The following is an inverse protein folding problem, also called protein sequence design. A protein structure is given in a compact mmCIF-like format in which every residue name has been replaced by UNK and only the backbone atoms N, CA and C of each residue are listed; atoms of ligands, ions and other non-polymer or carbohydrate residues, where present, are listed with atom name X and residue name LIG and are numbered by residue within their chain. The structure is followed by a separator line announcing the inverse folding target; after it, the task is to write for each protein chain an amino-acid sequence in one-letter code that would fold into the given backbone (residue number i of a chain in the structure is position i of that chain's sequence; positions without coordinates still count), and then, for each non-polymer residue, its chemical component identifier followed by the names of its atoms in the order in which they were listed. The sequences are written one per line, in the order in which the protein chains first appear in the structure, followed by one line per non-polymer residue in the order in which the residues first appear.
data_IF_522250064108
#
_entry.id   IF_522250064108
#
_cell.length_a   1.000
_cell.length_b   1.000
_cell.length_c   1.000
_cell.angle_alpha   90.00
_cell.angle_beta   90.00
_cell.angle_gamma   90.00
#
_symmetry.space_group_name_H-M   'P 1'
#
loop_
_entity.id
_entity.type
_entity.pdbx_description
1 polymer ?
#
# COMPACT_ATOMS: atom_id res chain seq x y z
N UNK A 1 8.49 -8.17 21.83
CA UNK A 1 7.63 -7.59 23.17
C UNK A 1 6.46 -6.84 22.84
N UNK A 2 5.10 -7.48 22.59
CA UNK A 2 4.02 -6.50 22.47
C UNK A 2 4.09 -5.66 23.41
N UNK A 3 4.14 -4.27 23.17
CA UNK A 3 4.08 -3.55 24.66
C UNK A 3 2.76 -3.49 24.98
N UNK A 4 2.26 -3.40 26.07
CA UNK A 4 1.23 -3.76 26.89
C UNK A 4 0.39 -2.73 27.03
N UNK A 5 -0.56 -2.48 25.34
CA UNK A 5 -1.15 -1.30 25.29
C UNK A 5 -2.41 -0.75 26.14
N UNK A 6 -2.64 -2.06 26.81
CA UNK A 6 -4.02 -2.10 27.58
C UNK A 6 -3.32 -1.16 28.94
N UNK A 7 -2.55 -0.49 29.05
CA UNK A 7 -2.51 0.45 30.48
C UNK A 7 -2.29 1.69 29.89
N UNK A 8 -2.40 2.30 28.31
CA UNK A 8 -2.75 3.84 27.64
C UNK A 8 -3.97 3.92 28.20
N UNK A 9 -4.50 4.74 28.66
CA UNK A 9 -5.86 5.54 29.28
C UNK A 9 -5.92 7.27 27.93
N UNK A 10 -6.35 7.29 27.12
CA UNK A 10 -7.19 8.16 26.35
C UNK A 10 -7.99 9.01 27.53
N UNK A 11 -7.29 10.66 27.64
CA UNK A 11 -7.92 11.57 28.84
C UNK A 11 -8.43 12.60 27.86
N UNK A 12 -9.56 12.83 28.01
CA UNK A 12 -10.06 13.75 27.83
C UNK A 12 -10.60 14.72 28.90
N UNK A 13 -9.97 16.02 28.95
CA UNK A 13 -10.14 17.16 30.18
C UNK A 13 -11.92 17.82 30.29
N UNK A 14 -12.48 17.53 28.85
CA UNK A 14 -14.08 18.27 28.39
C UNK A 14 -14.62 17.38 27.64
N UNK A 15 -15.85 17.41 27.56
CA UNK A 15 -16.24 17.02 26.66
C UNK A 15 -16.78 17.00 25.22
N UNK A 16 -15.71 18.34 25.02
CA UNK A 16 -15.41 19.45 24.16
C UNK A 16 -14.25 19.28 23.35
N UNK A 17 -13.15 18.18 23.92
CA UNK A 17 -12.49 17.29 23.26
C UNK A 17 -12.50 16.07 22.70
N UNK A 18 -12.33 15.91 20.60
CA UNK A 18 -11.95 14.68 20.49
C UNK A 18 -10.74 14.00 20.20
N UNK A 19 -10.57 13.09 20.63
CA UNK A 19 -10.08 12.04 20.86
C UNK A 19 -9.56 11.24 19.14
N UNK A 20 -8.93 11.56 18.28
CA UNK A 20 -9.13 10.87 17.39
C UNK A 20 -7.54 9.10 17.32
N UNK A 21 -7.68 8.28 17.01
CA UNK A 21 -6.83 7.62 16.59
C UNK A 21 -6.09 7.50 15.23
N UNK A 22 -5.01 7.90 15.45
CA UNK A 22 -4.62 8.20 13.93
C UNK A 22 -3.26 7.00 14.00
N UNK A 23 -3.13 6.16 12.87
CA UNK A 23 -1.83 5.19 11.85
C UNK A 23 -1.93 5.46 11.02
N UNK A 24 -0.56 5.27 10.24
CA UNK A 24 -0.46 4.50 8.75
C UNK A 24 0.24 3.50 8.61
N UNK A 25 0.65 2.73 9.90
CA UNK A 25 1.01 1.25 10.44
C UNK A 25 -0.10 -0.04 10.36
N UNK A 26 0.37 -1.28 9.64
CA UNK A 26 -0.67 -1.81 9.81
C UNK A 26 -1.22 -2.59 11.02
N UNK A 27 -2.40 -3.06 11.44
CA UNK A 27 -2.32 -3.72 12.69
C UNK A 27 -2.15 -4.68 12.92
N UNK A 28 -1.23 -5.98 11.88
CA UNK A 28 -0.36 -6.84 11.70
C UNK A 28 1.31 -6.74 12.46
N UNK A 29 1.35 -5.56 12.75
CA UNK A 29 2.59 -4.65 13.06
C UNK A 29 1.91 -4.22 14.65
N UNK A 30 1.15 -3.69 14.89
CA UNK A 30 0.16 -3.25 15.72
C UNK A 30 -1.11 -3.49 16.62
N UNK A 31 -0.94 -5.12 17.06
CA UNK A 31 -2.46 -5.31 17.19
C UNK A 31 -3.69 -4.62 18.03
N UNK A 32 -3.22 -3.45 19.10
CA UNK A 32 -4.20 -2.70 19.17
C UNK A 32 -4.80 -1.91 18.68
N UNK A 33 -4.47 -1.70 17.41
CA UNK A 33 -5.27 -0.82 16.28
C UNK A 33 -6.91 -2.14 15.84
N UNK A 34 -6.99 -3.24 16.42
CA UNK A 34 -7.85 -3.70 15.79
C UNK A 34 -8.95 -4.30 17.30
N UNK A 35 -7.57 -4.00 18.51
CA UNK A 35 -8.47 -3.99 19.99
C UNK A 35 -8.94 -3.11 20.45
N UNK A 36 -10.78 -4.06 20.57
CA UNK A 36 -11.68 -2.91 20.70
C UNK A 36 -11.96 -2.48 22.23
N UNK A 37 -10.93 -2.70 23.11
CA UNK A 37 -11.19 -1.90 24.48
C UNK A 37 -9.82 -0.97 24.33
N UNK A 38 -9.16 -0.83 23.27
CA UNK A 38 -7.91 0.24 22.85
C UNK A 38 -9.11 1.01 22.21
N UNK A 39 -9.73 0.70 21.18
CA UNK A 39 -10.35 1.61 20.28
C UNK A 39 -11.43 2.30 20.42
N UNK A 40 -12.34 1.85 21.38
CA UNK A 40 -13.25 2.52 22.46
C UNK A 40 -13.25 3.37 22.75
N UNK A 41 -11.81 4.35 23.29
CA UNK A 41 -11.25 5.24 24.22
C UNK A 41 -11.34 6.58 22.44
N UNK A 42 -11.32 6.56 21.82
CA UNK A 42 -11.79 7.20 20.86
C UNK A 42 -12.63 7.59 19.96
N UNK A 43 -13.00 8.55 19.46
CA UNK A 43 -13.96 9.51 18.95
C UNK A 43 -14.13 8.92 17.26
N UNK A 44 -13.17 9.26 16.62
CA UNK A 44 -12.96 9.42 15.15
C UNK A 44 -11.57 7.87 14.74
N UNK A 45 -11.43 6.99 13.74
CA UNK A 45 -10.34 7.01 13.63
C UNK A 45 -9.73 7.54 12.13
N UNK A 46 -7.98 7.92 12.15
CA UNK A 46 -7.59 8.23 11.09
C UNK A 46 -6.77 7.54 10.18
N UNK A 47 -6.84 6.68 9.36
CA UNK A 47 -5.90 5.31 8.88
C UNK A 47 -6.50 5.17 7.63
N UNK A 48 -5.42 4.29 7.46
CA UNK A 48 -4.91 3.72 6.05
C UNK A 48 -6.66 2.68 5.15
N UNK A 49 -7.23 2.69 6.24
CA UNK A 49 -8.14 1.57 6.17
C UNK A 49 -9.49 2.85 5.74
N UNK A 50 -10.21 2.48 4.26
CA UNK A 50 -10.90 2.88 3.61
C UNK A 50 -12.49 3.59 4.30
N UNK A 51 -12.91 2.63 5.41
CA UNK A 51 -13.98 3.01 6.45
C UNK A 51 -13.69 3.80 7.68
N UNK A 52 -12.35 4.51 7.58
CA UNK A 52 -11.75 5.44 8.72
C UNK A 52 -12.72 6.37 8.44
N UNK A 53 -12.79 7.25 9.03
CA UNK A 53 -13.70 8.82 8.95
C UNK A 53 -12.87 9.77 8.54
N UNK A 54 -11.44 9.24 8.81
CA UNK A 54 -10.55 10.47 7.96
C UNK A 54 -9.60 9.53 7.81
N UNK A 55 -10.05 8.85 6.20
CA UNK A 55 -9.06 7.95 5.18
C UNK A 55 -7.56 8.52 4.71
N UNK A 56 -6.46 8.50 5.45
CA UNK A 56 -5.08 8.40 5.35
C UNK A 56 -4.63 7.91 3.63
N UNK A 57 -4.20 8.40 2.75
CA UNK A 57 -3.74 8.11 1.68
C UNK A 57 -2.34 7.96 1.77
N UNK A 58 -1.15 6.68 1.30
CA UNK A 58 0.04 6.78 0.50
C UNK A 58 -0.02 7.81 -0.51
N UNK A 59 -0.94 7.28 -1.41
CA UNK A 59 -1.34 7.99 -2.78
C UNK A 59 -1.08 10.21 -2.58
N UNK A 60 0.13 10.20 -3.19
CA UNK A 60 0.01 11.88 -3.28
C UNK A 60 0.13 12.59 -4.69
N UNK A 61 -0.72 13.88 -4.73
CA UNK A 61 -1.49 14.33 -5.62
C UNK A 61 -0.49 14.44 -6.74
N UNK A 62 1.19 15.22 -6.55
CA UNK A 62 1.98 14.87 -7.45
C UNK A 62 2.55 13.69 -7.96
N UNK A 63 2.11 12.70 -7.11
CA UNK A 63 2.47 11.30 -8.25
C UNK A 63 1.14 11.17 -9.25
N UNK A 64 0.34 11.71 -8.88
CA UNK A 64 -1.18 11.49 -9.77
C UNK A 64 -0.80 12.49 -10.78
N UNK A 65 0.12 13.67 -10.89
CA UNK A 65 0.57 14.74 -12.44
C UNK A 65 1.14 13.86 -12.68
N UNK A 66 2.43 13.34 -11.85
CA UNK A 66 4.02 12.68 -12.81
C UNK A 66 3.60 11.92 -13.54
N UNK A 67 2.67 10.59 -13.17
CA UNK A 67 2.58 9.48 -13.50
C UNK A 67 1.26 9.34 -15.00
N UNK A 68 0.56 11.04 -15.15
CA UNK A 68 -0.03 11.57 -16.15
C UNK A 68 0.67 11.76 -17.23
N UNK A 69 1.85 12.53 -17.00
CA UNK A 69 2.75 13.72 -18.23
C UNK A 69 3.77 13.21 -18.11
N UNK A 70 4.37 12.34 -17.47
CA UNK A 70 5.82 11.80 -17.65
C UNK A 70 5.92 10.86 -18.45
N UNK A 71 6.72 10.82 -20.05
CA UNK A 71 7.05 10.01 -20.58
C UNK A 71 6.94 8.61 -19.85
N UNK A 72 7.19 7.49 -20.20
CA UNK A 72 7.61 5.95 -19.91
C UNK A 72 9.01 6.03 -20.85
N UNK A 73 10.18 5.76 -20.02
CA UNK A 73 11.16 4.55 -20.31
C UNK A 73 10.80 4.12 -20.86
N UNK A 74 11.01 3.66 -22.63
CA UNK A 74 10.33 2.77 -23.73
C UNK A 74 11.11 1.53 -23.22
N UNK A 75 10.38 0.46 -23.19
CA UNK A 75 10.41 -0.98 -23.29
C UNK A 75 11.86 -1.60 -23.11
N UNK A 76 12.54 -1.33 -24.22
CA UNK A 76 14.27 -1.74 -25.05
C UNK A 76 15.15 -0.97 -24.05
N UNK A 77 14.77 -0.30 -23.22
CA UNK A 77 15.51 0.80 -22.45
C UNK A 77 15.67 0.03 -20.92
N UNK A 78 14.72 -0.91 -21.07
CA UNK A 78 14.62 -1.22 -19.15
C UNK A 78 15.36 -2.65 -19.28
N UNK A 79 15.93 -2.82 -17.98
CA UNK A 79 16.14 -3.81 -17.85
C UNK A 79 15.23 -4.94 -17.39
N UNK A 80 15.35 -6.12 -18.14
CA UNK A 80 14.80 -7.37 -17.40
C UNK A 80 14.68 -8.19 -16.33
N UNK A 81 15.85 -7.93 -15.33
CA UNK A 81 15.93 -8.01 -13.96
C UNK A 81 15.08 -7.57 -13.70
N UNK A 82 13.91 -8.32 -12.49
CA UNK A 82 13.44 -6.91 -11.68
C UNK A 82 13.68 -6.68 -10.16
N UNK A 83 13.54 -5.39 -10.16
CA UNK A 83 13.97 -4.82 -9.08
C UNK A 83 13.07 -4.96 -8.08
N UNK A 84 13.79 -5.06 -6.73
CA UNK A 84 13.78 -5.27 -5.33
C UNK A 84 13.91 -4.05 -4.42
N UNK A 85 13.38 -3.05 -3.68
CA UNK A 85 13.93 -2.03 -3.25
C UNK A 85 13.62 -1.75 -1.70
N UNK A 86 14.03 -2.66 -0.83
CA UNK A 86 13.80 -2.25 0.60
C UNK A 86 14.88 -2.76 1.80
N UNK A 87 14.37 -1.82 2.84
CA UNK A 87 15.66 -1.61 3.57
C UNK A 87 14.74 -2.12 5.07
N UNK A 88 13.23 -2.94 5.49
CA UNK A 88 12.72 -3.38 6.21
C UNK A 88 13.47 -4.64 6.06
N UNK A 89 13.84 -5.55 6.49
CA UNK A 89 13.91 -6.90 6.38
C UNK A 89 13.46 -8.67 6.92
N UNK A 90 13.15 -7.51 8.75
CA UNK A 90 12.18 -8.65 9.22
C UNK A 90 10.74 -8.11 9.62
N UNK A 91 9.58 -8.57 8.33
CA UNK A 91 8.62 -8.33 8.49
C UNK A 91 7.55 -9.46 8.66
N UNK A 92 6.39 -9.25 9.09
CA UNK A 92 5.34 -10.21 8.98
C UNK A 92 5.12 -10.86 8.13
N UNK A 93 5.42 -10.25 6.85
CA UNK A 93 4.92 -10.72 5.59
C UNK A 93 5.93 -11.80 4.57
N UNK A 94 6.57 -11.81 5.29
CA UNK A 94 8.00 -12.48 4.78
C UNK A 94 7.92 -12.64 3.75
N UNK A 95 8.03 -11.33 3.24
CA UNK A 95 8.24 -11.21 1.43
C UNK A 95 9.91 -11.31 0.99
N UNK A 96 10.87 -11.06 2.31
CA UNK A 96 12.32 -11.45 2.14
C UNK A 96 12.31 -13.13 1.47
N UNK A 97 11.87 -13.86 2.13
CA UNK A 97 12.03 -15.27 2.02
C UNK A 97 11.42 -15.43 0.80
N UNK A 98 10.28 -14.97 0.33
CA UNK A 98 9.38 -15.32 -0.95
C UNK A 98 10.02 -14.84 -1.95
N UNK A 99 11.36 -13.26 -1.84
CA UNK A 99 12.32 -12.65 -2.63
C UNK A 99 13.21 -13.98 -2.75
N UNK A 100 13.73 -14.71 -1.96
CA UNK A 100 15.17 -15.42 -1.64
C UNK A 100 14.36 -16.57 -2.50
N UNK A 101 13.26 -17.32 -2.23
CA UNK A 101 13.10 -18.01 -3.06
C UNK A 101 13.33 -17.79 -4.64
N UNK A 102 12.41 -17.12 -5.13
CA UNK A 102 12.60 -16.04 -6.64
C UNK A 102 14.16 -16.29 -7.27
N UNK A 103 14.97 -15.96 -5.93
CA UNK A 103 16.68 -15.66 -6.62
C UNK A 103 17.12 -17.26 -6.86
N UNK A 104 16.32 -18.12 -6.28
CA UNK A 104 17.14 -19.55 -6.60
C UNK A 104 16.56 -20.09 -8.34
N UNK A 105 15.39 -19.25 -8.96
CA UNK A 105 15.35 -19.79 -10.42
C UNK A 105 16.69 -18.73 -11.33
N UNK A 106 17.06 -19.81 -12.17
CA UNK A 106 18.30 -19.68 -13.23
C UNK A 106 18.28 -18.53 -13.70
N UNK A 107 16.38 -18.89 -14.47
CA UNK A 107 16.37 -17.54 -15.43
C UNK A 107 16.33 -16.31 -14.52
N UNK A 108 15.86 -16.05 -13.80
CA UNK A 108 15.70 -14.97 -13.23
C UNK A 108 17.04 -14.02 -12.70
N UNK A 109 17.25 -12.94 -12.82
CA UNK A 109 18.30 -12.21 -11.90
C UNK A 109 17.37 -10.90 -11.38
N UNK A 110 17.12 -11.70 -10.17
CA UNK A 110 16.40 -10.39 -9.28
C UNK A 110 17.78 -9.21 -8.96
N UNK A 111 17.58 -7.87 -8.72
CA UNK A 111 18.31 -6.76 -8.62
C UNK A 111 17.74 -6.17 -7.38
N UNK A 112 17.79 -6.16 -6.51
CA UNK A 112 17.92 -5.75 -4.80
C UNK A 112 18.79 -4.63 -4.92
N UNK A 113 18.04 -3.83 -4.23
CA UNK A 113 18.77 -2.37 -3.57
C UNK A 113 18.06 -2.04 -1.77
N UNK A 114 18.61 -1.55 -1.42
CA UNK A 114 18.54 -0.88 -0.10
C UNK A 114 19.30 -2.38 0.77
N UNK A 115 18.42 -2.62 2.42
CA UNK A 115 19.49 -3.47 3.07
C UNK A 115 18.45 -5.11 3.16
N UNK A 116 17.92 -5.10 2.10
CA UNK A 116 17.33 -6.10 2.24
C UNK A 116 17.74 -7.29 1.22
N UNK A 117 18.28 -8.26 0.94
CA UNK A 117 19.03 -9.54 0.24
C UNK A 117 20.28 -8.75 -0.72
N UNK A 118 19.72 -7.01 -0.90
CA UNK A 118 21.27 -6.68 -1.60
C UNK A 118 22.04 -7.45 -2.34
N UNK A 119 21.62 -7.22 -3.65
CA UNK A 119 22.53 -7.70 -4.65
C UNK A 119 23.42 -6.58 -5.12
N UNK A 120 23.09 -5.41 -5.46
CA UNK A 120 23.76 -3.78 -5.56
C UNK A 120 24.63 -3.39 -4.99
N UNK A 121 25.02 -3.92 -3.71
CA UNK A 121 26.02 -3.52 -2.62
C UNK A 121 25.62 -1.94 -1.27
N UNK A 122 25.87 -2.24 -0.67
CA UNK A 122 25.42 -1.21 0.89
C UNK A 122 25.97 0.30 0.42
N UNK A 123 26.69 0.64 -0.64
CA UNK A 123 27.24 1.71 -0.71
C UNK A 123 26.34 3.16 -0.68
N UNK A 124 25.33 3.10 -0.40
CA UNK A 124 24.38 3.73 -0.50
C UNK A 124 23.34 4.53 -2.07
N UNK A 125 23.05 3.96 -3.00
CA UNK A 125 23.02 5.09 -4.57
C UNK A 125 22.67 6.23 -3.65
N UNK A 126 22.70 7.26 -4.44
CA UNK A 126 22.23 8.22 -4.36
C UNK A 126 21.32 8.68 -5.21
N UNK A 127 20.86 7.30 -6.08
CA UNK A 127 19.51 7.44 -6.98
C UNK A 127 18.62 7.14 -6.11
N UNK A 128 17.24 8.03 -6.40
CA UNK A 128 15.90 7.37 -5.81
C UNK A 128 15.67 5.82 -6.11
N UNK A 129 14.56 5.98 -5.34
CA UNK A 129 13.73 4.47 -5.60
C UNK A 129 13.06 4.35 -7.16
N UNK A 130 12.30 5.74 -7.25
CA UNK A 130 11.79 6.09 -8.56
C UNK A 130 12.57 6.03 -9.70
N UNK A 131 14.03 6.48 -9.32
CA UNK A 131 14.52 5.94 -10.80
C UNK A 131 15.12 5.00 -10.93
N UNK A 132 15.64 4.33 -9.40
CA UNK A 132 15.58 2.79 -10.04
C UNK A 132 14.91 1.96 -10.67
N UNK A 133 13.66 2.40 -10.12
CA UNK A 133 12.44 0.97 -10.75
C UNK A 133 11.97 1.68 -12.09
N UNK A 134 12.41 3.23 -12.50
CA UNK A 134 12.61 3.62 -14.13
C UNK A 134 13.05 2.70 -14.99
N UNK A 135 14.56 2.33 -14.25
CA UNK A 135 15.78 1.22 -15.15
C UNK A 135 15.10 -0.17 -15.50
N UNK A 136 13.98 -0.43 -14.83
CA UNK A 136 13.28 -1.92 -15.25
C UNK A 136 12.26 -2.23 -15.50
N UNK A 137 12.15 -3.32 -16.05
CA UNK A 137 10.64 -3.38 -16.66
C UNK A 137 9.43 -4.03 -15.43
N UNK A 138 9.72 -4.34 -14.51
CA UNK A 138 9.53 -4.78 -13.30
C UNK A 138 9.41 -4.79 -11.89
N UNK A 139 9.09 -4.31 -10.83
CA UNK A 139 9.31 -4.11 -9.99
C UNK A 139 8.52 -5.02 -8.29
N UNK A 140 9.65 -5.48 -7.85
CA UNK A 140 8.36 -6.68 -6.74
C UNK A 140 7.99 -5.77 -5.74
N UNK A 141 7.01 -5.03 -5.26
CA UNK A 141 6.54 -4.07 -4.19
C UNK A 141 5.75 -4.57 -3.24
N UNK A 142 6.07 -5.79 -2.57
CA UNK A 142 5.56 -6.54 -1.46
C UNK A 142 5.11 -5.63 -0.33
N UNK A 143 4.64 -5.74 0.53
CA UNK A 143 4.17 -4.73 1.58
C UNK A 143 5.05 -5.41 2.93
N UNK A 144 5.28 -4.63 3.58
CA UNK A 144 5.94 -5.60 4.98
C UNK A 144 5.04 -5.77 5.93
N UNK A 145 3.42 -6.20 5.91
CA UNK A 145 2.79 -6.69 5.91
C UNK A 145 1.36 -6.70 5.29
N UNK A 146 0.58 -7.70 5.76
CA UNK A 146 -0.67 -8.22 4.95
C UNK A 146 -1.73 -7.72 5.81
N UNK A 147 -2.60 -6.43 5.08
CA UNK A 147 -3.52 -6.65 5.79
C UNK A 147 -4.73 -5.73 4.66
N UNK A 148 -5.97 -5.96 4.92
CA UNK A 148 -7.29 -5.02 4.43
C UNK A 148 -6.80 -3.51 4.43
N UNK A 149 -7.24 -3.07 2.89
CA UNK A 149 -6.80 -1.73 2.24
C UNK A 149 -5.39 -1.06 2.64
N UNK A 150 -4.31 -2.18 2.98
CA UNK A 150 -2.95 -1.71 3.01
C UNK A 150 -1.95 -1.47 1.81
N UNK A 151 -2.32 -0.82 1.17
CA UNK A 151 -1.00 -0.19 0.14
C UNK A 151 -0.46 1.26 -0.02
N UNK A 152 0.53 0.72 0.35
CA UNK A 152 1.59 2.32 0.69
C UNK A 152 2.18 2.70 -0.46
N UNK A 153 3.45 3.27 -0.33
CA UNK A 153 4.57 4.37 -1.23
C UNK A 153 4.44 3.07 -2.05
N UNK A 154 5.05 2.21 -2.38
CA UNK A 154 5.33 1.06 -2.18
C UNK A 154 4.79 0.62 -4.25
N UNK A 155 3.67 0.60 -4.13
CA UNK A 155 2.83 0.57 -4.98
C UNK A 155 2.84 2.06 -5.73
N UNK A 156 2.83 3.31 -5.73
CA UNK A 156 2.48 4.01 -6.38
C UNK A 156 3.94 4.84 -6.88
N UNK A 157 5.15 4.75 -6.25
CA UNK A 157 6.25 4.78 -6.96
C UNK A 157 6.89 3.88 -7.65
N UNK A 158 6.16 3.38 -8.04
CA UNK A 158 6.27 1.93 -9.34
C UNK A 158 5.61 2.67 -10.32
N UNK A 159 4.53 2.68 -10.60
CA UNK A 159 3.38 3.65 -10.81
C UNK A 159 4.07 5.08 -11.69
N UNK A 160 4.48 6.05 -10.75
CA UNK A 160 5.13 6.89 -11.33
C UNK A 160 6.07 6.78 -12.35
N UNK A 161 7.09 5.64 -11.81
CA UNK A 161 8.25 4.86 -12.92
C UNK A 161 7.92 3.78 -13.94
N UNK A 162 6.57 4.00 -14.08
CA UNK A 162 6.02 3.23 -15.34
C UNK A 162 6.72 1.64 -15.08
N UNK A 163 6.94 1.00 -13.95
CA UNK A 163 7.61 0.00 -13.45
C UNK A 163 6.38 -0.81 -13.74
N UNK A 164 6.52 -2.15 -13.65
CA UNK A 164 4.83 -3.10 -13.88
C UNK A 164 5.04 -3.46 -12.46
N UNK A 165 4.42 -3.41 -11.48
CA UNK A 165 4.16 -3.83 -9.72
C UNK A 165 4.01 -5.44 -9.60
N UNK A 166 4.80 -5.70 -9.13
CA UNK A 166 4.27 -7.09 -8.68
C UNK A 166 4.05 -7.46 -7.19
N UNK A 167 2.88 -7.72 -6.57
CA UNK A 167 2.48 -7.91 -5.21
C UNK A 167 3.15 -9.24 -4.76
N UNK A 168 2.16 -9.82 -3.33
CA UNK A 168 2.46 -11.28 -3.22
C UNK A 168 1.77 -12.32 -4.16
N UNK A 169 2.16 -13.52 -4.55
CA UNK A 169 1.84 -14.72 -5.14
C UNK A 169 2.92 -16.19 -5.21
N UNK A 170 2.35 -17.03 -5.56
CA UNK A 170 3.09 -17.89 -5.90
C UNK A 170 4.54 -18.06 -5.99
N UNK A 171 5.82 -18.67 -5.91
CA UNK A 171 6.83 -18.23 -6.42
C UNK A 171 7.48 -18.43 -8.10
N UNK A 172 6.25 -20.40 -8.12
CA UNK A 172 6.10 -19.87 -9.57
C UNK A 172 5.00 -19.21 -10.55
N UNK A 173 4.41 -18.40 -9.63
CA UNK A 173 3.21 -17.54 -10.53
C UNK A 173 4.00 -16.54 -10.47
N UNK A 174 4.60 -15.83 -10.01
CA UNK A 174 5.74 -14.82 -10.14
C UNK A 174 6.67 -14.61 -10.83
N UNK A 175 7.81 -16.17 -10.96
CA UNK A 175 8.57 -16.04 -11.69
C UNK A 175 7.77 -16.29 -13.16
N UNK A 176 6.48 -16.73 -13.33
CA UNK A 176 5.82 -17.14 -15.19
C UNK A 176 5.46 -15.91 -15.15
N UNK A 177 5.16 -14.61 -14.65
CA UNK A 177 4.54 -13.72 -14.85
C UNK A 177 5.97 -12.40 -14.80
N UNK A 178 6.86 -12.33 -13.91
CA UNK A 178 8.25 -11.60 -14.59
C UNK A 178 8.83 -12.05 -15.70
N UNK A 179 8.89 -13.93 -16.23
CA UNK A 179 9.00 -13.80 -17.63
C UNK A 179 8.39 -12.95 -18.79
N UNK A 180 7.13 -13.66 -18.81
CA UNK A 180 6.12 -12.60 -19.66
C UNK A 180 5.82 -11.58 -19.72
N UNK A 181 6.34 -10.78 -18.70
CA UNK A 181 5.95 -9.48 -19.02
C UNK A 181 7.20 -8.32 -19.25
N UNK A 182 8.68 -8.97 -19.01
CA UNK A 182 9.96 -8.81 -19.21
C UNK A 182 10.20 -9.35 -20.81
N UNK A 183 9.74 -10.36 -20.87
CA UNK A 183 10.36 -10.94 -22.44
C UNK A 183 8.68 -10.29 -23.52
N UNK A 184 7.85 -9.64 -23.22
CA UNK A 184 6.96 -9.56 -24.65
C UNK A 184 6.68 -7.91 -24.29
N UNK A 185 7.19 -6.77 -25.06
CA UNK A 185 7.28 -5.43 -25.05
C UNK A 185 5.54 -5.09 -25.32
N UNK A 186 4.30 -6.55 -26.25
CA UNK A 186 3.10 -5.21 -26.12
C UNK A 186 2.64 -6.27 -24.85
N UNK A 187 2.83 -7.16 -23.82
CA UNK A 187 2.10 -7.25 -22.57
C UNK A 187 2.66 -6.40 -22.18
N UNK A 188 3.93 -5.75 -21.76
CA UNK A 188 4.21 -4.63 -20.66
C UNK A 188 3.52 -3.88 -21.18
N UNK A 189 3.21 -3.22 -22.56
CA UNK A 189 2.91 -2.03 -22.68
C UNK A 189 1.38 -1.75 -22.29
N UNK A 190 0.70 -3.25 -22.74
CA UNK A 190 -0.51 -3.25 -21.56
C UNK A 190 -0.68 -3.14 -20.09
N UNK A 191 0.37 -3.56 -19.46
CA UNK A 191 0.03 -3.17 -18.24
C UNK A 191 0.28 -1.53 -17.79
N UNK A 192 1.17 -1.06 -18.43
CA UNK A 192 1.20 0.87 -18.43
C UNK A 192 0.40 1.52 -19.04
N UNK A 193 -0.12 0.92 -20.00
CA UNK A 193 -1.70 1.70 -20.81
C UNK A 193 -2.40 2.28 -20.33
N UNK A 194 -2.84 2.14 -18.82
CA UNK A 194 -4.13 2.36 -17.93
C UNK A 194 -3.33 3.66 -17.42
N UNK A 195 -1.82 4.37 -17.56
CA UNK A 195 -1.27 5.65 -17.68
C UNK A 195 -1.99 7.01 -18.60
N UNK A 196 -2.54 6.53 -19.41
CA UNK A 196 -3.19 7.06 -20.95
C UNK A 196 -4.78 7.41 -20.56
N UNK A 197 -5.37 6.57 -19.62
CA UNK A 197 -6.97 6.08 -19.48
C UNK A 197 -7.36 7.61 -18.54
N UNK A 198 -8.74 8.33 -19.16
CA UNK A 198 -9.21 8.47 -18.42
C UNK A 198 -9.55 8.25 -16.92
N UNK A 199 -9.16 9.07 -15.75
CA UNK A 199 -9.67 8.26 -14.57
C UNK A 199 -10.99 7.28 -14.60
N UNK A 200 -12.33 8.23 -14.88
CA UNK A 200 -13.48 7.35 -15.35
C UNK A 200 -13.58 5.90 -16.21
N UNK A 201 -12.03 5.70 -16.59
CA UNK A 201 -12.18 4.23 -17.22
C UNK A 201 -11.38 3.05 -16.20
N UNK A 202 -10.68 3.78 -15.12
CA UNK A 202 -10.37 3.00 -14.08
C UNK A 202 -11.27 1.88 -12.99
N UNK A 203 -10.74 1.23 -12.29
CA UNK A 203 -11.69 1.12 -11.29
C UNK A 203 -12.60 2.24 -10.39
N UNK A 204 -13.36 1.24 -9.90
CA UNK A 204 -13.93 2.92 -8.79
C UNK A 204 -13.06 2.62 -7.45
N UNK A 205 -12.44 2.50 -7.17
CA UNK A 205 -11.42 2.36 -5.71
C UNK A 205 -9.90 2.54 -6.63
N UNK A 206 -9.86 2.65 -7.64
CA UNK A 206 -8.53 3.69 -7.76
C UNK A 206 -9.31 5.00 -7.86
N UNK A 207 -10.23 5.57 -8.65
CA UNK A 207 -11.05 6.76 -8.56
C UNK A 207 -11.00 7.30 -7.41
N UNK A 208 -11.70 6.36 -6.62
CA UNK A 208 -11.71 7.16 -5.11
C UNK A 208 -10.35 7.67 -4.39
N UNK A 209 -9.45 6.30 -4.73
CA UNK A 209 -8.30 7.11 -3.92
C UNK A 209 -7.64 8.30 -4.65
N UNK A 210 -7.59 8.16 -6.18
CA UNK A 210 -7.10 9.78 -7.08
C UNK A 210 -7.78 10.89 -6.30
N UNK A 211 -9.82 10.94 -5.83
CA UNK A 211 -10.18 11.96 -5.69
C UNK A 211 -10.38 11.84 -4.41
N UNK A 212 -9.22 11.30 -3.20
CA UNK A 212 -8.88 11.50 -1.81
C UNK A 212 -7.67 12.39 -1.85
N UNK A 213 -6.93 12.76 -3.43
CA UNK A 213 -5.66 13.60 -3.31
C UNK A 213 -6.10 15.07 -3.48
N UNK A 214 -7.95 15.43 -3.68
CA UNK A 214 -7.88 16.50 -4.44
C UNK A 214 -8.60 17.16 -3.33
N UNK A 215 -8.86 16.31 -2.10
CA UNK A 215 -9.78 16.52 -0.56
C UNK A 215 -8.73 17.88 0.04
N UNK A 216 -9.12 18.53 0.76
CA UNK A 216 -8.31 19.36 1.53
C UNK A 216 -7.41 18.38 2.55
N UNK A 217 -6.41 19.48 2.52
CA UNK A 217 -5.20 18.64 3.61
C UNK A 217 -6.06 18.00 5.39
N UNK A 218 -5.13 17.35 5.55
CA UNK A 218 -6.00 16.27 6.96
C UNK A 218 -6.18 17.01 7.43
N UNK A 219 -5.27 18.08 8.03
CA UNK A 219 -5.89 19.17 8.89
C UNK A 219 -6.80 20.22 8.80
N UNK A 220 -6.98 20.24 7.24
CA UNK A 220 -8.47 21.06 7.40
C UNK A 220 -9.59 20.32 7.27
N UNK A 221 -9.83 18.95 7.13
CA UNK A 221 -10.64 18.12 7.50
C UNK A 221 -10.78 17.51 8.91
N UNK A 222 -9.38 17.77 9.79
CA UNK A 222 -9.99 17.45 11.14
C UNK A 222 -10.58 18.66 11.75
N UNK A 223 -9.78 20.51 11.33
CA UNK A 223 -10.49 21.63 11.56
C UNK A 223 -11.88 21.99 11.31
N UNK A 224 -12.75 21.04 10.24
CA UNK A 224 -13.65 21.08 9.78
C UNK A 224 -14.92 20.00 10.24
N UNK A 225 -14.41 18.76 10.80
CA UNK A 225 -14.89 17.76 11.89
C UNK A 225 -15.06 18.58 13.13
N UNK A 226 -13.67 19.08 13.95
CA UNK A 226 -14.04 20.04 15.38
C UNK A 226 -14.97 20.93 15.02
N UNK A 227 -15.40 21.63 14.03
CA UNK A 227 -16.03 22.80 13.59
C UNK A 227 -17.82 22.38 13.97
N UNK A 228 -17.93 21.00 13.09
CA UNK A 228 -19.13 20.11 12.70
C UNK A 228 -20.04 19.88 14.20
N UNK A 229 -18.84 19.03 14.99
CA UNK A 229 -18.95 18.64 16.37
C UNK A 229 -19.30 19.81 17.24
N UNK A 230 -18.85 20.71 17.35
CA UNK A 230 -19.16 22.02 18.01
C UNK A 230 -20.36 22.24 17.55
N UNK A 231 -20.62 22.62 16.70
CA UNK A 231 -22.37 23.00 16.43
C UNK A 231 -23.13 21.50 16.68
N UNK A 232 -22.90 20.69 17.13
CA UNK A 232 -23.79 19.67 17.80
C UNK A 232 -24.05 18.68 16.33
N UNK A 233 -23.19 18.41 15.52
CA UNK A 233 -23.26 17.75 14.09
C UNK A 233 -22.34 16.46 14.70
N UNK A 234 -22.50 15.40 15.19
CA UNK A 234 -21.72 13.97 15.79
C UNK A 234 -21.68 12.63 14.93
N UNK A 235 -21.87 13.03 13.43
CA UNK A 235 -22.50 12.04 12.28
C UNK A 235 -21.29 11.03 12.32
N UNK A 236 -20.24 11.75 12.67
CA UNK A 236 -18.84 10.71 11.74
C UNK A 236 -18.39 10.16 13.10
N UNK A 237 -18.50 10.81 14.05
CA UNK A 237 -18.53 9.80 15.22
C UNK A 237 -19.30 8.59 15.79
N UNK A 238 -20.91 8.89 15.09
CA UNK A 238 -21.57 7.97 15.41
C UNK A 238 -21.36 7.21 14.46
N UNK A 239 -21.09 7.41 13.00
CA UNK A 239 -20.62 6.38 12.13
C UNK A 239 -19.16 5.40 12.88
N UNK A 240 -17.98 6.59 13.20
CA UNK A 240 -17.14 5.33 14.19
C UNK A 240 -17.72 4.28 15.07
N UNK A 241 -18.53 5.04 16.28
CA UNK A 241 -18.91 4.22 17.35
C UNK A 241 -20.14 3.09 16.94
N UNK A 242 -20.61 3.18 15.68
CA UNK A 242 -21.17 2.22 15.23
C UNK A 242 -21.29 1.21 13.83
N UNK A 243 -20.06 2.12 13.60
CA UNK A 243 -19.98 0.72 12.63
C UNK A 243 -18.63 0.05 12.24
N UNK A 244 -17.39 0.80 14.00
CA UNK A 244 -16.19 0.11 13.77
C UNK A 244 -16.57 -1.34 14.81
N UNK A 245 -15.59 -1.94 13.84
CA UNK A 245 -15.51 -3.96 14.25
C UNK A 245 -14.59 -4.39 14.10
N UNK A 246 -14.19 -5.01 15.16
CA UNK A 246 -13.23 -5.82 15.31
C UNK A 246 -12.97 -6.98 14.24
N UNK A 247 -11.82 -6.71 13.66
CA UNK A 247 -11.41 -7.51 12.54
C UNK A 247 -10.39 -8.49 12.95
N UNK A 248 -11.09 -9.19 13.70
CA UNK A 248 -10.04 -10.62 14.21
C UNK A 248 -9.94 -11.55 12.98
N UNK A 249 -8.31 -11.97 13.67
CA UNK A 249 -7.60 -13.09 12.40
C UNK A 249 -9.04 -13.98 11.56
N UNK A 250 -9.97 -14.19 12.14
CA UNK A 250 -11.10 -14.58 11.52
C UNK A 250 -11.46 -14.34 10.10
N UNK A 251 -11.79 -12.79 10.07
CA UNK A 251 -11.94 -12.59 8.58
C UNK A 251 -10.40 -12.18 7.59
N UNK A 252 -9.14 -11.89 8.14
CA UNK A 252 -8.43 -12.29 7.55
C UNK A 252 -8.02 -13.75 7.63
N UNK A 253 -8.75 -15.02 7.92
CA UNK A 253 -8.01 -16.09 7.50
C UNK A 253 -9.31 -16.74 6.52
N UNK A 254 -10.36 -16.40 6.64
CA UNK A 254 -11.44 -16.35 5.41
C UNK A 254 -11.37 -15.88 4.54
N UNK A 255 -10.78 -14.35 4.37
CA UNK A 255 -10.73 -13.31 3.49
C UNK A 255 -9.21 -13.93 2.71
N UNK A 256 -8.01 -14.47 4.06
CA UNK A 256 -6.78 -14.99 3.47
C UNK A 256 -7.15 -16.43 2.69
N UNK A 257 -8.24 -17.07 2.98
CA UNK A 257 -8.32 -18.35 2.42
C UNK A 257 -8.90 -17.97 0.73
N UNK A 258 -9.61 -17.40 1.09
CA UNK A 258 -9.92 -16.24 -0.30
C UNK A 258 -9.15 -16.11 -1.03
N UNK A 259 -7.95 -14.87 -0.62
CA UNK A 259 -7.07 -14.21 -0.81
C UNK A 259 -6.34 -15.20 -1.79
N UNK A 260 -5.96 -16.17 -0.73
CA UNK A 260 -5.06 -17.24 -1.39
C UNK A 260 -5.62 -17.90 -2.37
N UNK A 261 -6.69 -18.57 -2.46
CA UNK A 261 -7.20 -19.08 -3.70
C UNK A 261 -7.48 -17.50 -4.74
N UNK A 262 -7.66 -16.63 -4.54
CA UNK A 262 -8.00 -15.08 -5.54
C UNK A 262 -6.22 -15.01 -6.04
N UNK A 263 -4.97 -15.42 -4.94
CA UNK A 263 -3.51 -15.14 -5.40
C UNK A 263 -3.09 -15.69 -6.02
N UNK A 264 -3.99 -17.59 -6.87
CA UNK A 264 -3.49 -18.07 -8.03
C UNK A 264 -3.61 -16.80 -8.92
N UNK A 265 -5.03 -15.89 -8.81
CA UNK A 265 -5.33 -14.96 -9.98
C UNK A 265 -4.76 -13.25 -9.77
N UNK A 266 -4.12 -12.72 -8.62
CA UNK A 266 -3.34 -11.27 -8.52
C UNK A 266 -2.56 -11.10 -9.43
N UNK A 267 -1.92 -12.13 -10.22
CA UNK A 267 -0.92 -11.89 -11.14
C UNK A 267 -2.15 -11.73 -12.51
N UNK A 268 -3.13 -11.44 -12.69
CA UNK A 268 -4.32 -11.18 -13.44
C UNK A 268 -5.29 -10.17 -12.97
N UNK A 269 -5.07 -9.70 -12.27
CA UNK A 269 -5.97 -8.16 -11.64
C UNK A 269 -5.46 -6.90 -12.90
N UNK A 270 -6.40 -6.44 -13.66
CA UNK A 270 -6.39 -5.63 -14.23
C UNK A 270 -5.41 -4.15 -13.80
N UNK A 271 -4.64 -3.97 -14.60
CA UNK A 271 -3.60 -2.43 -13.94
C UNK A 271 -4.76 -1.28 -14.06
N UNK A 272 -4.95 -0.43 -13.24
CA UNK A 272 -6.33 -0.17 -12.32
C UNK A 272 -7.55 0.11 -12.96
#
# INVERSE_FOLDING_TARGET
MAKNYRQVRVVKSSSRQLAVMMTMEASTNYPCFDDPVFMDQFDLEMSYRQESQLPLSYLRGDQVEIWTEDPVTPFEERSDSPAYVQSNCKTVSGRDARVRRLMEYRDLKIRSYGSCLNTEGTSGTKESKIDIYRRHKVCIVMENSIAMDYVTEKLYDAFVAGCVPLKFGSTAALRKEILRVSGDKAVWESKVAWRKKPLSELSPAFQAQVEGTRKPSMQCQLCSTVRDILAGNTTLVQQFRSGWRYRSEWQVAEEMNSLKSKLKDVLEMPFP
#
